data_IF_910522590801
#
_entry.id   IF_910522590801
#
_cell.length_a   1.000
_cell.length_b   1.000
_cell.length_c   1.000
_cell.angle_alpha   90.00
_cell.angle_beta   90.00
_cell.angle_gamma   90.00
#
_symmetry.space_group_name_H-M   'P 1'
#
loop_
_entity.id
_entity.type
_entity.pdbx_description
1 polymer ?
#
# COMPACT_ATOMS: atom_id res chain seq x y z
N UNK A 1 -18.71 27.93 -38.26
CA UNK A 1 -19.73 26.26 -37.82
C UNK A 1 -18.16 25.96 -37.13
N UNK A 2 -17.88 26.10 -35.81
CA UNK A 2 -16.80 26.16 -34.86
C UNK A 2 -17.28 24.55 -33.64
N UNK A 3 -16.70 23.58 -33.77
CA UNK A 3 -16.91 22.31 -32.98
C UNK A 3 -16.87 22.78 -31.35
N UNK A 4 -18.76 22.03 -30.86
CA UNK A 4 -18.22 21.99 -29.72
C UNK A 4 -17.86 21.29 -28.89
N UNK A 5 -17.15 22.08 -27.86
CA UNK A 5 -15.97 21.40 -27.21
C UNK A 5 -16.58 20.95 -25.50
N UNK A 6 -17.19 19.24 -25.56
CA UNK A 6 -17.57 19.30 -24.37
C UNK A 6 -17.02 19.41 -22.95
N UNK A 7 -17.70 20.03 -22.07
CA UNK A 7 -17.30 20.41 -20.76
C UNK A 7 -16.93 19.08 -19.98
N UNK A 8 -16.35 18.82 -19.17
CA UNK A 8 -15.85 17.61 -18.58
C UNK A 8 -16.94 17.84 -17.43
N UNK A 9 -17.25 16.64 -16.77
CA UNK A 9 -18.47 16.51 -15.51
C UNK A 9 -17.32 16.76 -13.98
N UNK A 10 -17.83 17.55 -13.75
CA UNK A 10 -17.23 17.61 -11.86
C UNK A 10 -17.35 16.33 -11.16
N UNK A 11 -16.19 15.78 -11.15
CA UNK A 11 -15.89 14.84 -9.86
C UNK A 11 -15.94 15.75 -8.56
N UNK A 12 -16.99 15.54 -7.63
CA UNK A 12 -17.15 15.93 -6.73
C UNK A 12 -16.12 15.27 -5.52
N UNK A 13 -14.78 15.74 -5.29
CA UNK A 13 -13.73 15.31 -4.16
C UNK A 13 -14.19 15.41 -3.24
N UNK A 14 -15.37 14.77 -2.63
CA UNK A 14 -15.38 14.65 -1.02
C UNK A 14 -14.49 15.23 0.07
N UNK A 15 -14.02 16.53 0.17
CA UNK A 15 -12.60 16.99 1.00
C UNK A 15 -13.44 16.61 2.94
N UNK A 16 -12.91 15.18 2.65
CA UNK A 16 -12.67 14.71 4.20
C UNK A 16 -12.01 15.87 5.20
N UNK A 17 -12.76 16.55 6.11
CA UNK A 17 -11.96 17.25 7.04
C UNK A 17 -10.66 16.57 7.76
N UNK A 18 -9.65 17.39 7.90
CA UNK A 18 -8.76 17.09 8.42
C UNK A 18 -9.04 17.07 10.03
N UNK A 19 -9.26 16.43 11.00
CA UNK A 19 -8.96 16.02 12.56
C UNK A 19 -7.75 15.74 12.37
N UNK A 20 -6.97 16.51 13.37
CA UNK A 20 -5.39 16.58 13.51
C UNK A 20 -5.56 15.38 15.08
N UNK A 21 -4.84 14.22 14.58
CA UNK A 21 -4.29 13.52 15.82
C UNK A 21 -3.29 12.48 15.24
N UNK A 22 -2.01 12.54 15.93
CA UNK A 22 -0.88 12.31 15.91
C UNK A 22 -1.37 10.83 16.11
N UNK A 23 -0.88 9.77 15.76
CA UNK A 23 -0.78 8.57 16.22
C UNK A 23 -1.58 7.36 16.14
N UNK A 24 -1.75 6.62 14.98
CA UNK A 24 -2.58 5.90 14.29
C UNK A 24 -2.41 5.17 13.27
N UNK A 25 -0.57 5.12 12.58
CA UNK A 25 -0.64 5.21 11.21
C UNK A 25 -0.58 4.15 10.39
N UNK A 26 -0.52 2.61 11.40
CA UNK A 26 -0.55 1.48 10.85
C UNK A 26 -1.48 0.97 10.73
N UNK A 27 -2.62 0.87 12.19
CA UNK A 27 -3.94 1.32 11.99
C UNK A 27 -4.75 1.13 11.02
N UNK A 28 -4.71 2.40 10.28
CA UNK A 28 -5.35 3.38 9.62
C UNK A 28 -5.29 2.76 7.51
N UNK A 29 -3.60 1.96 7.73
CA UNK A 29 -3.23 1.87 6.64
C UNK A 29 -3.66 0.43 6.47
N UNK A 30 -3.78 -0.42 7.23
CA UNK A 30 -4.37 -2.23 7.36
C UNK A 30 -5.73 -1.64 7.08
N UNK A 31 -6.36 -0.82 7.78
CA UNK A 31 -7.90 -0.90 7.20
C UNK A 31 -8.22 -0.19 5.94
N UNK A 32 -7.21 1.11 5.47
CA UNK A 32 -7.45 1.72 4.24
C UNK A 32 -6.76 0.18 2.76
N UNK A 33 -6.08 -0.82 2.83
CA UNK A 33 -5.49 -1.64 2.31
C UNK A 33 -6.80 -2.76 2.43
N UNK A 34 -7.03 -3.45 3.38
CA UNK A 34 -8.21 -3.98 3.34
C UNK A 34 -9.57 -3.88 3.12
N UNK A 35 -10.06 -2.51 2.95
CA UNK A 35 -11.33 -1.75 2.07
C UNK A 35 -10.87 -1.91 0.69
N UNK A 36 -9.79 -1.57 0.36
CA UNK A 36 -9.37 -1.78 -1.30
C UNK A 36 -9.43 -3.47 -2.08
N UNK A 37 -8.24 -4.07 -1.06
CA UNK A 37 -9.02 -5.55 -1.77
C UNK A 37 -10.45 -5.85 -1.73
N UNK A 38 -11.45 -5.93 -0.71
CA UNK A 38 -12.58 -5.90 -0.52
C UNK A 38 -13.46 -5.92 -1.64
N UNK A 39 -13.25 -4.14 -2.01
CA UNK A 39 -13.91 -3.38 -3.18
C UNK A 39 -13.44 -4.32 -4.60
N UNK A 40 -11.84 -4.99 -4.84
CA UNK A 40 -11.04 -5.11 -5.80
C UNK A 40 -11.83 -6.65 -5.50
N UNK A 41 -11.98 -7.40 -4.74
CA UNK A 41 -12.52 -9.07 -5.04
C UNK A 41 -14.45 -9.13 -5.77
N UNK A 42 -14.84 -8.06 -4.68
CA UNK A 42 -16.44 -7.64 -5.05
C UNK A 42 -16.46 -7.25 -6.65
N UNK A 43 -15.62 -6.84 -6.65
CA UNK A 43 -15.37 -5.70 -8.19
C UNK A 43 -15.35 -7.48 -9.52
N UNK A 44 -13.84 -7.77 -8.96
CA UNK A 44 -13.99 -9.48 -9.49
C UNK A 44 -15.02 -10.24 -9.24
N UNK A 45 -15.86 -10.20 -8.70
CA UNK A 45 -16.49 -11.23 -8.11
C UNK A 45 -17.80 -11.02 -9.27
N UNK A 46 -18.21 -10.08 -9.19
CA UNK A 46 -19.65 -9.29 -10.25
C UNK A 46 -19.14 -9.33 -11.31
N UNK A 47 -18.07 -9.90 -12.13
CA UNK A 47 -17.49 -10.29 -13.48
C UNK A 47 -17.33 -11.68 -14.04
N UNK A 48 -16.97 -12.59 -12.21
CA UNK A 48 -16.64 -13.51 -12.60
C UNK A 48 -18.80 -14.39 -12.34
N UNK A 49 -19.52 -13.74 -11.83
CA UNK A 49 -20.72 -14.41 -12.05
C UNK A 49 -21.49 -14.00 -13.92
N UNK A 50 -21.50 -14.91 -14.44
CA UNK A 50 -22.03 -15.20 -15.92
C UNK A 50 -23.17 -14.63 -15.78
N UNK A 51 -23.86 -13.80 -16.09
CA UNK A 51 -25.39 -13.64 -16.62
C UNK A 51 -26.14 -14.74 -16.88
N UNK A 52 -26.69 -15.93 -15.71
CA UNK A 52 -27.21 -17.22 -16.29
C UNK A 52 -28.77 -16.20 -17.28
N UNK A 53 -27.80 -15.89 -19.02
CA UNK A 53 -29.09 -16.20 -19.97
C UNK A 53 -29.93 -17.07 -19.72
N UNK A 54 -31.30 -16.78 -19.47
CA UNK A 54 -32.42 -17.73 -19.10
C UNK A 54 -32.86 -18.03 -20.73
N UNK A 55 -32.07 -19.34 -20.65
CA UNK A 55 -32.25 -20.34 -21.36
C UNK A 55 -33.85 -20.47 -21.14
N UNK A 56 -35.10 -20.21 -22.23
CA UNK A 56 -36.11 -21.06 -22.09
C UNK A 56 -36.00 -22.33 -22.53
N UNK A 57 -36.04 -23.38 -21.67
CA UNK A 57 -36.87 -24.71 -22.22
C UNK A 57 -38.09 -24.77 -22.73
N UNK A 58 -37.57 -24.38 -24.24
CA UNK A 58 -39.22 -25.18 -24.88
C UNK A 58 -38.94 -26.63 -25.01
N UNK A 59 -40.43 -26.95 -24.17
CA UNK A 59 -40.02 -28.40 -23.80
C UNK A 59 -40.68 -29.05 -25.25
N UNK A 60 -39.79 -29.44 -26.15
CA UNK A 60 -40.40 -30.45 -27.47
C UNK A 60 -41.35 -31.67 -27.05
N UNK A 61 -42.65 -30.81 -27.21
CA UNK A 61 -43.90 -32.00 -27.23
C UNK A 61 -43.77 -33.17 -28.55
N UNK A 62 -43.14 -34.17 -28.28
CA UNK A 62 -43.29 -35.16 -29.22
C UNK A 62 -44.65 -35.74 -29.32
N UNK A 63 -45.72 -35.27 -30.15
CA UNK A 63 -47.20 -36.33 -30.96
C UNK A 63 -46.45 -37.31 -31.50
N UNK A 64 -46.65 -38.72 -30.57
CA UNK A 64 -46.39 -39.99 -31.32
C UNK A 64 -47.18 -40.72 -32.67
N UNK A 65 -46.60 -40.62 -33.75
CA UNK A 65 -47.87 -41.17 -35.45
C UNK A 65 -48.06 -42.63 -34.37
N UNK A 66 -49.75 -43.02 -34.80
CA UNK A 66 -50.08 -44.12 -35.20
C UNK A 66 -49.44 -45.02 -36.30
N UNK A 67 -49.32 -46.32 -35.77
CA UNK A 67 -48.63 -47.81 -36.34
C UNK A 67 -49.90 -48.04 -37.42
N UNK A 68 -49.43 -47.76 -38.90
CA UNK A 68 -49.85 -48.49 -39.82
C UNK A 68 -48.46 -49.33 -40.31
N UNK A 69 -48.72 -50.62 -41.02
CA UNK A 69 -47.48 -51.42 -41.31
C UNK A 69 -47.03 -51.48 -42.41
N UNK A 70 -45.62 -51.12 -42.39
CA UNK A 70 -44.66 -52.51 -43.29
C UNK A 70 -45.27 -52.63 -44.48
N UNK A 71 -44.13 -51.68 -45.94
CA UNK A 71 -43.34 -52.63 -45.99
C UNK A 71 -41.73 -51.47 -47.37
N UNK A 72 -42.38 -50.21 -47.19
CA UNK A 72 -41.45 -49.35 -47.67
C UNK A 72 -40.66 -48.55 -46.68
N UNK A 73 -40.95 -48.78 -45.68
CA UNK A 73 -40.12 -47.37 -44.64
C UNK A 73 -38.88 -47.81 -44.25
N UNK A 74 -38.01 -49.00 -44.87
CA UNK A 74 -36.94 -48.57 -44.13
C UNK A 74 -35.75 -47.55 -44.79
N UNK A 75 -36.18 -46.94 -46.00
CA UNK A 75 -35.25 -46.17 -46.79
C UNK A 75 -35.47 -44.40 -45.87
N UNK A 76 -36.56 -44.43 -45.59
CA UNK A 76 -37.21 -42.93 -44.82
C UNK A 76 -36.25 -42.68 -43.61
N UNK A 77 -36.39 -44.16 -43.06
CA UNK A 77 -36.01 -44.06 -41.25
C UNK A 77 -34.08 -43.76 -41.41
N UNK A 78 -33.46 -44.45 -42.77
CA UNK A 78 -32.20 -44.26 -42.88
C UNK A 78 -31.82 -42.76 -43.46
N UNK A 79 -32.36 -42.28 -44.36
CA UNK A 79 -32.75 -41.03 -44.11
C UNK A 79 -32.38 -39.95 -43.27
N UNK A 80 -33.39 -40.14 -42.48
CA UNK A 80 -33.58 -39.45 -41.22
C UNK A 80 -32.58 -39.24 -39.91
N UNK A 81 -32.18 -40.80 -40.05
CA UNK A 81 -30.51 -40.55 -39.15
C UNK A 81 -29.77 -40.57 -39.59
N UNK A 82 -29.42 -40.42 -40.97
CA UNK A 82 -28.52 -39.57 -41.84
C UNK A 82 -28.60 -38.06 -41.46
N UNK A 83 -29.83 -37.40 -41.42
CA UNK A 83 -29.71 -35.88 -40.87
C UNK A 83 -29.10 -35.54 -40.11
N UNK A 84 -29.83 -36.55 -38.94
CA UNK A 84 -29.61 -35.95 -37.31
C UNK A 84 -28.43 -36.49 -36.85
N UNK A 85 -27.66 -37.22 -37.43
CA UNK A 85 -26.35 -37.79 -37.60
C UNK A 85 -25.49 -36.44 -37.88
N UNK A 86 -25.66 -35.50 -39.15
CA UNK A 86 -24.75 -34.73 -39.67
C UNK A 86 -25.11 -33.79 -38.82
N UNK A 87 -26.17 -33.47 -38.36
CA UNK A 87 -27.15 -32.21 -37.59
C UNK A 87 -26.11 -32.48 -35.86
N UNK A 88 -26.23 -33.60 -35.86
CA UNK A 88 -25.55 -33.73 -34.37
C UNK A 88 -23.83 -33.36 -34.63
N UNK A 89 -23.09 -34.03 -35.47
CA UNK A 89 -22.06 -33.76 -35.67
C UNK A 89 -21.20 -32.15 -36.31
N UNK A 90 -22.36 -31.30 -36.83
CA UNK A 90 -21.98 -30.09 -37.25
C UNK A 90 -21.95 -29.24 -36.01
N UNK A 91 -23.27 -29.63 -34.86
CA UNK A 91 -23.27 -29.05 -33.52
C UNK A 91 -22.21 -29.38 -32.88
N UNK A 92 -21.58 -30.50 -32.48
CA UNK A 92 -20.33 -31.04 -32.27
C UNK A 92 -19.23 -29.97 -32.30
N UNK A 93 -19.19 -30.13 -34.10
CA UNK A 93 -17.65 -29.40 -34.44
C UNK A 93 -18.02 -27.28 -34.18
N UNK A 94 -19.30 -27.08 -34.39
CA UNK A 94 -19.19 -25.68 -33.47
C UNK A 94 -18.65 -25.61 -31.88
N UNK A 95 -19.85 -26.36 -31.17
CA UNK A 95 -18.78 -26.49 -29.60
C UNK A 95 -17.52 -26.73 -29.67
N UNK A 96 -16.66 -27.49 -30.17
CA UNK A 96 -15.65 -27.80 -30.65
C UNK A 96 -14.62 -26.64 -30.71
N UNK A 97 -15.24 -25.96 -31.55
CA UNK A 97 -14.76 -24.28 -32.25
C UNK A 97 -14.65 -23.60 -31.19
N UNK A 98 -15.92 -23.26 -30.78
CA UNK A 98 -16.11 -21.92 -29.37
C UNK A 98 -15.13 -23.16 -28.26
N UNK A 99 -15.38 -23.74 -27.57
CA UNK A 99 -13.78 -24.45 -26.45
C UNK A 99 -12.81 -23.89 -27.34
N UNK A 100 -12.40 -24.30 -27.94
CA UNK A 100 -10.99 -24.17 -28.79
C UNK A 100 -10.77 -22.14 -28.91
N UNK A 101 -11.80 -21.67 -29.15
CA UNK A 101 -11.98 -20.10 -29.18
C UNK A 101 -11.72 -19.79 -27.50
N UNK A 102 -11.89 -20.51 -26.49
CA UNK A 102 -12.25 -19.83 -24.87
C UNK A 102 -10.93 -19.97 -24.48
N UNK A 103 -10.10 -21.72 -25.45
CA UNK A 103 -8.84 -21.83 -24.52
C UNK A 103 -7.45 -20.89 -25.02
N UNK A 104 -8.21 -20.84 -26.45
CA UNK A 104 -7.04 -19.48 -26.71
C UNK A 104 -7.20 -18.29 -25.87
N UNK A 105 -8.52 -18.10 -25.80
CA UNK A 105 -8.71 -16.10 -24.78
C UNK A 105 -7.88 -16.30 -23.51
N UNK A 106 -8.29 -17.85 -23.08
CA UNK A 106 -8.01 -17.69 -21.63
C UNK A 106 -6.33 -17.54 -21.30
N UNK A 107 -5.66 -18.40 -22.61
CA UNK A 107 -4.31 -18.46 -22.89
C UNK A 107 -3.82 -17.30 -23.11
N UNK A 108 -3.88 -16.37 -23.77
CA UNK A 108 -3.78 -14.98 -23.80
C UNK A 108 -4.18 -14.55 -22.89
N UNK A 109 -5.05 -14.56 -22.38
CA UNK A 109 -5.31 -13.51 -20.84
C UNK A 109 -3.94 -14.27 -19.74
N UNK A 110 -4.07 -15.44 -19.31
CA UNK A 110 -2.71 -16.37 -18.65
C UNK A 110 -1.46 -15.35 -19.08
N UNK A 111 -1.32 -15.47 -20.08
CA UNK A 111 0.08 -14.34 -20.56
C UNK A 111 0.05 -12.94 -19.96
N UNK A 112 -0.80 -12.29 -19.96
CA UNK A 112 -1.30 -10.79 -20.19
C UNK A 112 -0.79 -10.85 -17.88
N UNK A 113 -1.66 -11.76 -17.16
CA UNK A 113 -1.66 -12.13 -15.96
C UNK A 113 -0.25 -11.94 -15.43
N UNK A 114 0.64 -12.88 -16.04
CA UNK A 114 1.87 -13.46 -15.78
C UNK A 114 2.81 -12.51 -15.74
N UNK A 115 2.48 -11.31 -17.45
CA UNK A 115 3.89 -10.28 -17.41
C UNK A 115 3.18 -9.14 -16.35
N UNK A 116 2.17 -8.80 -16.02
CA UNK A 116 1.66 -7.48 -15.07
C UNK A 116 2.29 -8.45 -13.75
N UNK A 117 2.19 -9.60 -13.26
CA UNK A 117 2.39 -10.26 -12.01
C UNK A 117 4.21 -9.64 -11.80
N UNK A 118 4.89 -10.22 -13.10
CA UNK A 118 6.03 -10.08 -12.84
C UNK A 118 6.58 -8.88 -12.94
N UNK A 119 6.20 -7.58 -13.43
CA UNK A 119 6.36 -5.99 -13.27
C UNK A 119 5.67 -5.75 -11.34
N UNK A 120 4.79 -6.21 -11.00
CA UNK A 120 4.08 -6.07 -9.69
C UNK A 120 5.11 -6.69 -8.66
N UNK A 121 6.01 -7.64 -8.72
CA UNK A 121 7.17 -8.28 -8.14
C UNK A 121 8.37 -7.62 -8.47
N UNK A 122 8.45 -7.21 -9.38
CA UNK A 122 9.71 -6.25 -9.94
C UNK A 122 9.75 -4.70 -8.78
N UNK A 123 8.70 -4.30 -8.91
CA UNK A 123 8.25 -2.95 -8.27
C UNK A 123 8.05 -3.11 -6.78
N UNK A 124 7.82 -4.03 -6.13
CA UNK A 124 7.61 -4.57 -4.96
C UNK A 124 9.12 -5.08 -4.29
N UNK A 125 9.83 -5.28 -4.60
CA UNK A 125 10.95 -6.02 -4.54
C UNK A 125 11.82 -4.59 -4.24
N UNK A 126 11.74 -3.69 -5.79
CA UNK A 126 12.29 -2.20 -5.57
C UNK A 126 12.02 -1.82 -4.96
N UNK A 127 10.45 -1.34 -4.44
CA UNK A 127 10.10 -0.51 -2.61
C UNK A 127 10.86 -1.10 -1.78
N UNK A 128 10.57 -2.55 -1.62
CA UNK A 128 11.29 -3.44 0.16
C UNK A 128 13.23 -2.85 -0.08
N UNK A 129 13.92 -2.74 -1.10
CA UNK A 129 14.71 -2.49 -1.11
C UNK A 129 15.29 -0.78 -0.60
N UNK A 130 14.77 -0.23 -0.68
CA UNK A 130 14.19 1.35 -0.53
C UNK A 130 13.89 1.86 0.63
N UNK A 131 13.13 0.91 1.04
CA UNK A 131 12.76 0.79 2.56
C UNK A 131 13.46 0.54 3.53
N UNK A 132 14.83 -0.54 3.14
CA UNK A 132 15.22 -0.97 4.08
C UNK A 132 16.53 -0.10 4.32
N UNK A 133 16.84 0.45 2.93
CA UNK A 133 17.59 1.47 2.86
C UNK A 133 17.32 3.01 3.75
N UNK A 134 16.32 3.18 3.82
CA UNK A 134 15.88 4.15 4.66
C UNK A 134 15.58 4.31 5.93
N UNK A 135 15.17 3.21 6.41
CA UNK A 135 15.24 2.48 8.05
C UNK A 135 16.70 2.30 8.02
N UNK A 136 17.61 1.95 7.23
CA UNK A 136 19.32 2.06 8.05
C UNK A 136 19.29 3.74 7.92
N UNK A 137 19.39 4.54 6.97
CA UNK A 137 19.48 5.98 6.93
C UNK A 137 18.90 6.77 8.47
N UNK A 138 17.67 6.51 8.95
CA UNK A 138 17.17 6.56 9.79
C UNK A 138 17.68 6.47 11.62
N UNK A 139 18.00 4.98 11.27
CA UNK A 139 19.09 4.60 12.63
C UNK A 139 20.30 5.19 12.34
N UNK A 140 21.02 5.65 11.22
CA UNK A 140 22.26 6.56 12.10
C UNK A 140 22.32 7.61 11.76
N UNK A 141 21.23 8.31 11.84
CA UNK A 141 20.63 9.62 12.02
C UNK A 141 20.10 9.91 13.93
N UNK A 142 19.58 8.62 14.16
CA UNK A 142 18.91 8.69 15.10
C UNK A 142 20.42 8.80 16.12
N UNK A 143 20.96 7.84 15.80
CA UNK A 143 22.48 6.92 16.59
C UNK A 143 23.07 8.84 16.25
N UNK A 144 23.59 9.54 15.53
CA UNK A 144 24.29 10.95 15.46
C UNK A 144 23.31 11.69 16.69
N UNK A 145 22.45 11.90 16.55
CA UNK A 145 21.44 13.02 17.18
C UNK A 145 21.94 12.53 18.32
N UNK A 146 21.48 11.15 18.73
CA UNK A 146 21.59 10.74 20.16
C UNK A 146 23.58 11.27 20.81
N UNK A 147 24.37 10.78 20.02
CA UNK A 147 25.83 11.37 20.10
C UNK A 147 25.68 12.75 20.25
N UNK A 148 25.53 13.36 19.63
CA UNK A 148 25.54 14.70 19.64
C UNK A 148 24.16 15.38 20.60
N UNK A 149 23.34 15.07 21.18
CA UNK A 149 22.42 15.81 22.38
C UNK A 149 23.83 14.76 23.63
N UNK A 150 24.37 13.91 23.56
CA UNK A 150 25.04 13.39 24.63
C UNK A 150 26.36 14.34 25.10
N UNK A 151 26.82 14.53 23.96
CA UNK A 151 28.25 15.36 23.38
C UNK A 151 27.42 16.85 24.23
N UNK A 152 26.71 17.67 23.50
CA UNK A 152 26.14 18.86 24.25
C UNK A 152 25.90 19.03 25.43
N UNK A 153 25.34 18.09 26.30
CA UNK A 153 25.02 17.35 28.16
C UNK A 153 25.78 17.06 28.71
N UNK A 154 27.26 16.46 27.95
CA UNK A 154 28.56 15.98 28.57
C UNK A 154 29.15 17.04 30.27
N UNK A 155 28.71 18.05 29.71
CA UNK A 155 29.42 18.95 31.14
C UNK A 155 28.28 19.66 31.92
N UNK A 156 26.92 19.43 31.61
CA UNK A 156 25.82 19.38 32.23
C UNK A 156 25.21 19.04 33.71
N UNK A 157 25.23 19.25 34.77
CA UNK A 157 24.76 18.68 35.44
C UNK A 157 23.60 18.97 36.15
N UNK A 158 22.25 17.99 36.25
CA UNK A 158 21.45 18.59 36.62
C UNK A 158 20.85 18.23 38.32
N UNK A 159 20.96 19.04 38.78
CA UNK A 159 20.87 19.01 40.59
C UNK A 159 19.17 18.74 40.70
N UNK A 160 18.66 17.93 41.56
CA UNK A 160 17.40 17.83 42.22
C UNK A 160 17.40 17.84 43.78
N UNK A 161 16.04 18.58 44.26
CA UNK A 161 15.65 18.41 45.28
C UNK A 161 16.49 19.74 46.03
N UNK A 162 16.70 20.64 45.23
CA UNK A 162 16.85 22.54 45.73
C UNK A 162 15.74 22.57 46.10
N UNK A 163 15.58 23.29 47.18
CA UNK A 163 14.10 24.17 47.82
C UNK A 163 13.54 25.41 46.51
N UNK A 164 12.16 25.02 46.53
CA UNK A 164 12.16 26.00 45.49
C UNK A 164 12.07 27.87 46.01
N UNK A 165 12.13 27.98 47.70
CA UNK A 165 12.58 29.20 48.60
C UNK A 165 13.96 29.46 47.41
N UNK A 166 15.22 28.96 46.80
CA UNK A 166 16.54 29.21 46.48
C UNK A 166 15.42 30.52 45.05
N UNK A 167 16.19 31.43 45.29
CA UNK A 167 15.86 32.38 44.06
C UNK A 167 16.78 32.16 42.75
N UNK A 168 16.96 32.65 41.86
CA UNK A 168 17.69 32.28 40.56
C UNK A 168 19.44 33.02 41.13
N UNK A 169 19.41 34.38 41.68
CA UNK A 169 20.64 34.86 42.33
C UNK A 169 21.57 33.80 43.33
N UNK A 170 20.41 33.37 44.54
CA UNK A 170 21.36 32.41 45.34
C UNK A 170 21.63 31.16 44.75
N UNK A 171 21.53 30.67 43.69
CA UNK A 171 21.60 28.95 43.42
C UNK A 171 22.77 28.88 43.61
N UNK A 172 23.84 29.37 43.12
CA UNK A 172 25.02 29.47 42.66
C UNK A 172 25.60 29.56 44.14
N UNK A 173 25.54 30.04 45.00
CA UNK A 173 26.08 29.88 46.26
C UNK A 173 25.43 28.96 47.15
N UNK A 174 24.06 28.44 46.76
CA UNK A 174 23.46 27.62 47.36
C UNK A 174 24.28 26.46 46.95
N UNK A 175 24.68 25.94 45.55
CA UNK A 175 24.88 25.01 45.06
C UNK A 175 27.18 24.49 45.57
N UNK A 176 27.20 26.05 45.58
CA UNK A 176 28.61 25.89 46.45
C UNK A 176 28.60 25.59 47.50
N UNK A 177 27.73 25.54 48.29
CA UNK A 177 27.44 25.09 50.00
C UNK A 177 27.20 23.76 49.98
N UNK A 178 26.48 22.79 49.10
CA UNK A 178 25.87 21.71 49.21
C UNK A 178 27.15 20.77 48.34
N UNK A 179 27.83 20.84 47.53
CA UNK A 179 29.11 20.90 47.18
C UNK A 179 29.99 20.56 48.51
N UNK A 180 30.43 21.81 49.06
CA UNK A 180 31.35 21.59 50.06
C UNK A 180 31.20 20.88 51.04
N UNK A 181 29.95 20.88 51.53
CA UNK A 181 29.38 19.74 52.22
C UNK A 181 29.44 18.19 52.10
N UNK A 182 28.92 18.40 51.00
CA UNK A 182 29.36 16.71 50.24
C UNK A 182 30.70 16.14 49.74
N UNK A 183 31.78 17.27 49.44
CA UNK A 183 32.97 16.64 48.74
C UNK A 183 33.99 17.88 49.29
N UNK A 184 33.99 17.00 50.65
CA UNK A 184 35.17 18.11 51.72
C UNK A 184 36.74 17.94 50.43
N UNK A 185 36.76 17.19 50.30
CA UNK A 185 38.54 17.04 49.48
C UNK A 185 38.47 17.27 48.48
N UNK A 186 37.60 18.34 47.60
CA UNK A 186 38.10 19.02 46.19
C UNK A 186 38.21 20.48 47.22
N UNK A 187 40.07 21.04 46.65
CA UNK A 187 40.33 22.05 47.19
C UNK A 187 39.18 23.45 46.66
N UNK A 188 39.14 24.22 47.51
CA UNK A 188 38.68 25.48 46.80
C UNK A 188 38.94 26.07 45.68
N UNK A 189 39.97 26.16 44.92
CA UNK A 189 40.98 26.74 43.88
C UNK A 189 39.86 25.97 42.63
N UNK A 190 39.43 24.79 43.02
CA UNK A 190 38.89 23.99 41.43
C UNK A 190 37.48 24.53 41.67
N UNK A 191 36.57 25.05 42.45
CA UNK A 191 35.55 25.52 42.24
C UNK A 191 35.10 26.53 41.26
N UNK A 192 36.09 27.99 41.83
CA UNK A 192 36.08 29.09 41.10
C UNK A 192 37.14 29.10 39.84
N UNK A 193 37.01 28.53 39.33
CA UNK A 193 37.86 28.61 37.86
C UNK A 193 36.68 29.21 36.51
N UNK A 194 36.95 30.15 36.60
CA UNK A 194 36.48 30.94 36.00
C UNK A 194 35.74 30.97 34.91
N UNK A 195 34.69 30.48 34.34
CA UNK A 195 33.98 30.91 33.08
C UNK A 195 34.79 31.75 32.18
N UNK A 196 35.66 31.61 31.99
CA UNK A 196 36.76 32.46 31.02
C UNK A 196 35.50 32.23 29.50
N UNK A 197 34.67 33.10 29.14
CA UNK A 197 34.38 32.09 27.76
C UNK A 197 35.42 32.02 26.99
N UNK A 198 35.59 31.17 25.86
CA UNK A 198 36.69 31.45 25.00
C UNK A 198 35.96 32.19 24.32
N UNK A 199 37.02 33.45 24.04
CA UNK A 199 36.48 34.40 22.83
C UNK A 199 36.56 33.83 21.66
N UNK A 200 36.24 32.91 21.52
CA UNK A 200 35.72 32.04 19.99
C UNK A 200 35.81 33.16 19.20
N UNK A 201 37.05 33.25 18.07
CA UNK A 201 36.70 33.94 17.04
C UNK A 201 35.49 34.19 16.47
N UNK A 202 34.38 34.76 16.68
CA UNK A 202 32.89 35.07 15.59
C UNK A 202 33.63 34.81 13.88
N UNK A 203 32.82 33.15 14.17
CA UNK A 203 33.03 32.66 12.18
C UNK A 203 33.16 34.08 11.81
N UNK A 204 34.03 34.38 10.75
CA UNK A 204 34.44 34.73 9.30
C UNK A 204 33.55 34.44 8.88
N UNK A 205 32.48 33.87 8.32
CA UNK A 205 31.88 33.08 7.09
C UNK A 205 32.25 34.17 6.22
N UNK A 206 33.29 34.01 5.56
CA UNK A 206 33.34 34.16 3.90
C UNK A 206 32.79 33.92 3.19
N UNK A 207 31.73 34.57 2.66
CA UNK A 207 30.30 34.37 1.80
C UNK A 207 31.48 34.02 0.46
N UNK A 208 30.66 32.32 0.47
CA UNK A 208 31.64 32.07 -1.05
C UNK A 208 30.68 32.72 -2.29
N UNK A 209 31.16 33.23 -3.26
CA UNK A 209 30.34 33.61 -4.28
C UNK A 209 29.86 32.35 -5.28
N UNK A 210 28.54 32.57 -5.46
CA UNK A 210 27.79 32.01 -6.65
C UNK A 210 28.47 32.25 -7.61
N UNK A 211 28.81 31.41 -8.28
CA UNK A 211 28.77 30.95 -10.00
C UNK A 211 27.88 30.25 -10.56
#
# INVERSE_FOLDING_TARGET
MLPCIAKPRSMKLYRCLTTNQPRRTTETLHQWLTCLLRRGLQHVARKLTPAQSGRTHQALRITGPSCNPLEDSSNATLQSLAEVKGFLAAEIAHMAKEVKAKIHAIGVHSTVIEKCMAHVVTAHNGAATLTNKLLHRITDLELELEDVSNRSQRNNLRVRGLPESVSDTDIEATLITCFRQSLPDIPEHLWLTELTEPSGPEDQRTAHPEM
#
